data_IF_384933233140
#
_entry.id   IF_384933233140
#
_cell.length_a   1.000
_cell.length_b   1.000
_cell.length_c   1.000
_cell.angle_alpha   90.00
_cell.angle_beta   90.00
_cell.angle_gamma   90.00
#
_symmetry.space_group_name_H-M   'P 1'
#
loop_
_entity.id
_entity.type
_entity.pdbx_description
1 polymer ?
#
# COMPACT_ATOMS: atom_id res chain seq x y z
N UNK A 1 10.84 -4.14 7.21
CA UNK A 1 9.64 -4.27 6.86
C UNK A 1 8.69 -3.04 7.23
N UNK A 2 7.62 -2.71 6.41
CA UNK A 2 6.89 -1.07 6.30
C UNK A 2 5.70 -0.90 7.62
N UNK A 3 6.06 -1.41 9.02
CA UNK A 3 5.13 -1.42 10.05
C UNK A 3 4.00 -1.23 9.95
N UNK A 4 3.34 -1.02 8.17
CA UNK A 4 1.52 -1.00 7.81
C UNK A 4 1.29 -2.21 8.33
N UNK A 5 -0.49 -1.46 8.33
CA UNK A 5 -1.31 -3.22 8.44
C UNK A 5 -1.61 -3.59 7.04
N UNK A 6 -1.62 -5.12 7.02
CA UNK A 6 -1.14 -5.70 5.73
C UNK A 6 -2.20 -5.92 4.33
N UNK A 7 -3.48 -5.40 5.33
CA UNK A 7 -4.75 -4.96 4.22
C UNK A 7 -4.75 -3.91 3.66
N UNK A 8 -4.01 -2.53 4.27
CA UNK A 8 -3.42 -1.21 3.47
C UNK A 8 -2.67 -1.50 2.38
N UNK A 9 -1.37 -2.20 2.58
CA UNK A 9 -0.60 -2.88 1.66
C UNK A 9 -0.92 -3.66 0.02
N UNK A 10 -1.79 -4.01 0.72
CA UNK A 10 -2.67 -5.09 0.00
C UNK A 10 -3.04 -4.31 -0.66
N UNK A 11 -4.00 -3.57 -0.36
CA UNK A 11 -5.03 -3.26 -1.02
C UNK A 11 -4.40 -1.94 -2.39
N UNK A 12 -3.33 -0.99 -1.37
CA UNK A 12 -1.96 -0.67 -2.62
C UNK A 12 -2.07 -1.15 -3.36
N UNK A 13 -1.49 -2.33 -3.01
CA UNK A 13 -0.78 -2.98 -4.67
C UNK A 13 -1.34 -3.76 -5.18
N UNK A 14 -2.47 -4.11 -4.90
CA UNK A 14 -4.19 -4.29 -5.67
C UNK A 14 -4.14 -4.38 -7.27
N UNK A 15 -4.10 -2.98 -7.05
CA UNK A 15 -3.72 -2.10 -8.22
C UNK A 15 -2.41 -1.40 -9.19
N UNK A 16 -2.26 -2.03 -10.28
CA UNK A 16 -0.35 -2.20 -10.70
C UNK A 16 -0.36 -0.15 -10.86
N UNK A 17 -1.22 0.06 -11.05
CA UNK A 17 -1.15 1.71 -11.56
C UNK A 17 -0.93 3.06 -10.45
N UNK A 18 -0.93 2.33 -9.08
CA UNK A 18 -0.52 2.78 -7.75
C UNK A 18 1.00 2.71 -7.75
N UNK A 19 1.56 2.33 -8.34
CA UNK A 19 3.29 2.20 -8.48
C UNK A 19 4.21 2.45 -9.68
N UNK A 20 4.83 2.90 -9.71
CA UNK A 20 5.44 3.00 -10.65
C UNK A 20 6.11 1.16 -11.30
N UNK A 21 6.16 1.64 -13.05
CA UNK A 21 6.19 0.30 -13.73
C UNK A 21 7.58 -0.53 -13.16
N UNK A 22 7.46 -2.09 -12.88
CA UNK A 22 8.49 -2.71 -12.32
C UNK A 22 8.53 -2.45 -10.66
N UNK A 23 7.90 -1.71 -10.12
CA UNK A 23 7.50 -1.69 -8.53
C UNK A 23 6.88 -2.82 -7.65
N UNK A 24 5.57 -3.26 -8.79
CA UNK A 24 4.87 -4.45 -8.51
C UNK A 24 4.95 -5.64 -9.67
N UNK A 25 5.87 -6.66 -8.75
CA UNK A 25 5.74 -8.40 -9.88
C UNK A 25 4.80 -9.74 -9.26
N UNK A 26 4.59 -9.74 -10.38
CA UNK A 26 4.01 -11.27 -10.19
C UNK A 26 5.18 -12.48 -10.02
N UNK A 27 5.10 -13.22 -8.98
CA UNK A 27 5.90 -14.34 -8.84
C UNK A 27 5.32 -15.36 -8.81
N UNK A 28 5.26 -16.43 -10.23
CA UNK A 28 4.29 -17.91 -10.39
C UNK A 28 5.45 -18.67 -9.97
N UNK A 29 4.97 -19.57 -8.51
CA UNK A 29 5.38 -20.44 -8.36
C UNK A 29 4.85 -22.23 -9.45
N UNK A 30 5.64 -22.62 -9.16
CA UNK A 30 5.39 -24.59 -9.93
C UNK A 30 4.54 -25.30 -9.58
N UNK A 31 3.85 -24.48 -8.75
CA UNK A 31 2.12 -25.33 -8.62
C UNK A 31 1.23 -24.01 -9.22
N UNK A 32 1.54 -23.21 -9.77
CA UNK A 32 0.77 -22.34 -10.51
C UNK A 32 0.35 -21.39 -9.72
N UNK A 33 0.51 -20.98 -8.05
CA UNK A 33 0.17 -20.08 -7.25
C UNK A 33 0.57 -19.18 -7.82
N UNK A 34 0.42 -17.88 -7.98
CA UNK A 34 1.18 -16.39 -8.64
C UNK A 34 0.73 -15.83 -6.92
N UNK A 35 1.96 -15.35 -6.71
CA UNK A 35 1.80 -14.34 -5.22
C UNK A 35 2.26 -13.00 -5.84
N UNK A 36 1.67 -11.48 -5.35
CA UNK A 36 2.23 -10.53 -5.54
C UNK A 36 3.14 -9.93 -4.62
N UNK A 37 4.44 -9.67 -5.23
CA UNK A 37 5.87 -9.34 -4.59
C UNK A 37 6.07 -8.19 -5.38
N UNK A 38 7.10 -6.97 -4.13
CA UNK A 38 7.26 -5.75 -4.95
C UNK A 38 8.45 -5.85 -4.35
N UNK A 39 9.15 -5.34 -5.20
CA UNK A 39 10.96 -5.06 -5.76
C UNK A 39 11.62 -4.40 -4.81
N UNK A 40 12.89 -4.18 -4.59
CA UNK A 40 12.90 -3.09 -3.78
C UNK A 40 13.07 -1.35 -3.77
N UNK A 41 12.61 -1.26 -5.16
CA UNK A 41 12.41 0.01 -5.99
C UNK A 41 11.03 0.01 -5.20
N UNK A 42 10.05 -0.64 -5.52
CA UNK A 42 8.63 -0.19 -5.35
C UNK A 42 8.53 -0.08 -3.48
N UNK A 43 9.11 -1.03 -2.26
CA UNK A 43 9.34 -1.06 -1.50
C UNK A 43 9.81 0.52 -0.94
N UNK A 44 10.94 1.04 -1.52
CA UNK A 44 10.91 2.51 -1.40
C UNK A 44 9.96 3.62 -1.97
N UNK A 45 9.71 3.45 -3.23
CA UNK A 45 8.66 4.09 -3.78
C UNK A 45 7.77 4.30 -2.45
N UNK A 46 7.10 3.06 -2.17
CA UNK A 46 5.80 2.86 -1.03
C UNK A 46 6.32 3.57 0.28
N UNK A 47 7.41 3.35 0.36
CA UNK A 47 7.56 4.31 2.16
C UNK A 47 7.75 5.77 1.81
N UNK A 48 7.95 6.37 0.33
CA UNK A 48 7.97 7.83 -0.28
C UNK A 48 6.69 7.99 -0.14
N UNK A 49 5.75 7.53 -0.45
CA UNK A 49 4.53 7.55 -0.44
C UNK A 49 3.76 7.57 1.06
N UNK A 50 4.06 6.74 2.33
CA UNK A 50 3.55 6.78 3.26
C UNK A 50 4.37 7.89 4.10
N UNK A 51 5.82 8.36 3.85
CA UNK A 51 6.08 9.64 4.41
C UNK A 51 5.34 10.74 4.38
N UNK A 52 4.95 11.23 2.81
CA UNK A 52 4.66 12.27 2.34
C UNK A 52 2.87 12.13 3.27
N UNK A 53 2.51 11.31 2.75
CA UNK A 53 0.56 10.41 3.21
C UNK A 53 0.83 10.70 4.88
N UNK A 54 1.37 11.03 5.96
CA UNK A 54 1.79 10.79 7.48
C UNK A 54 2.41 12.28 7.62
N UNK A 55 2.81 12.97 6.90
CA UNK A 55 2.81 14.91 7.47
C UNK A 55 1.88 15.43 8.21
N UNK A 56 0.31 14.90 7.82
CA UNK A 56 -0.69 15.64 8.33
C UNK A 56 -1.89 14.87 8.66
N UNK A 57 -2.75 14.95 9.39
CA UNK A 57 -4.13 14.43 9.05
C UNK A 57 -5.01 14.50 7.87
N UNK A 58 -5.03 15.52 7.25
CA UNK A 58 -5.55 15.72 5.94
C UNK A 58 -4.60 14.96 4.68
N UNK A 59 -3.22 14.93 4.68
CA UNK A 59 -2.92 13.93 3.60
C UNK A 59 -2.82 12.87 3.82
N UNK A 60 -2.96 12.19 5.13
CA UNK A 60 -3.46 11.18 5.16
C UNK A 60 -4.54 10.55 5.14
N UNK A 61 -5.69 11.18 5.59
CA UNK A 61 -7.13 11.12 4.82
C UNK A 61 -6.96 10.81 3.44
N UNK A 62 -6.77 12.18 2.64
CA UNK A 62 -6.76 12.17 0.96
C UNK A 62 -5.97 10.93 0.23
N UNK A 63 -4.84 10.86 1.19
CA UNK A 63 -3.91 9.50 0.81
C UNK A 63 -4.27 8.19 1.14
N UNK A 64 -5.65 7.65 1.91
CA UNK A 64 -6.38 6.84 1.98
C UNK A 64 -7.66 6.45 1.05
N UNK A 65 -8.34 8.05 0.96
CA UNK A 65 -9.62 7.90 -0.18
C UNK A 65 -8.52 7.74 -1.37
N UNK A 66 -7.88 7.85 -1.88
CA UNK A 66 -6.96 7.60 -3.11
C UNK A 66 -6.33 6.42 -3.55
N UNK A 67 -6.58 5.55 -2.72
CA UNK A 67 -5.70 4.50 -2.94
C UNK A 67 -6.59 3.44 -2.01
N UNK A 68 -7.61 3.56 -1.59
CA UNK A 68 -8.30 2.30 -0.45
C UNK A 68 -9.53 3.17 -0.96
N UNK A 69 -9.94 1.62 -1.91
CA UNK A 69 -11.67 1.59 -1.53
C UNK A 69 -12.53 1.22 -0.75
N UNK A 70 -11.80 0.59 0.19
CA UNK A 70 -12.76 0.08 1.18
C UNK A 70 -12.70 0.79 2.43
N UNK A 71 -14.25 1.24 2.70
CA UNK A 71 -14.53 2.18 3.50
C UNK A 71 -14.18 1.63 5.54
N UNK A 72 -14.82 0.16 5.27
CA UNK A 72 -14.06 -0.21 6.77
C UNK A 72 -12.77 -0.52 6.60
N UNK A 73 -11.88 -0.59 5.90
CA UNK A 73 -10.07 -0.75 5.84
C UNK A 73 -9.62 0.66 6.38
N UNK A 74 -10.14 1.59 5.67
CA UNK A 74 -10.09 3.32 6.08
C UNK A 74 -10.43 3.42 7.41
N UNK A 75 -11.60 3.16 8.26
CA UNK A 75 -11.99 3.41 9.53
C UNK A 75 -11.22 2.76 9.91
N UNK A 76 -11.01 1.35 9.99
CA UNK A 76 -9.97 0.67 11.13
C UNK A 76 -8.78 1.03 11.23
N UNK A 77 -8.26 1.50 9.94
CA UNK A 77 -6.67 2.22 10.07
C UNK A 77 -6.62 3.46 10.40
N UNK A 78 -7.47 4.41 9.93
CA UNK A 78 -7.38 5.87 11.10
C UNK A 78 -7.32 5.52 12.69
N UNK A 79 -7.95 4.22 13.24
CA UNK A 79 -7.96 4.10 14.42
C UNK A 79 -6.79 3.72 15.35
N UNK A 80 -5.99 2.74 14.20
CA UNK A 80 -4.88 2.20 14.59
C UNK A 80 -3.38 2.88 14.31
N UNK A 81 -3.73 4.31 13.93
CA UNK A 81 -2.52 5.05 13.14
C UNK A 81 -2.93 6.44 14.27
N UNK A 82 -3.05 6.76 15.40
CA UNK A 82 -3.14 7.85 16.04
C UNK A 82 -1.77 8.72 15.46
N UNK A 83 -1.76 10.29 14.44
CA UNK A 83 -1.33 11.03 13.64
C UNK A 83 -0.27 11.74 15.16
#
# INVERSE_FOLDING_TARGET
MLGEDLELLEAIVSNSDHLTYGSIISVVHGDDETITALTDDGIDELNQMLSAARRSPEAWNDFLDSFVDDEELIARVKVKSPQ
#
